data_IF_763005512932
#
_entry.id   IF_763005512932
#
_cell.length_a   1.000
_cell.length_b   1.000
_cell.length_c   1.000
_cell.angle_alpha   90.00
_cell.angle_beta   90.00
_cell.angle_gamma   90.00
#
_symmetry.space_group_name_H-M   'P 1'
#
loop_
_entity.id
_entity.type
_entity.pdbx_description
1 polymer ?
#
# COMPACT_ATOMS: atom_id res chain seq x y z
N UNK A 1 -22.03 15.84 -6.89
CA UNK A 1 -23.81 15.77 -6.31
C UNK A 1 -23.99 14.55 -7.18
N UNK A 2 -24.90 13.49 -6.57
CA UNK A 2 -24.98 12.07 -7.33
C UNK A 2 -26.47 12.03 -7.38
N UNK A 3 -26.88 12.21 -8.38
CA UNK A 3 -28.71 11.64 -8.86
C UNK A 3 -28.72 10.22 -8.92
N UNK A 4 -29.48 9.68 -8.65
CA UNK A 4 -29.99 8.29 -9.14
C UNK A 4 -31.39 8.30 -9.47
N UNK A 5 -31.53 7.54 -10.69
CA UNK A 5 -32.91 8.12 -11.20
C UNK A 5 -33.39 6.38 -11.54
N UNK A 6 -34.53 5.62 -11.38
CA UNK A 6 -34.79 4.67 -11.46
C UNK A 6 -36.17 4.85 -11.96
N UNK A 7 -36.20 4.29 -13.57
CA UNK A 7 -37.57 4.51 -14.72
C UNK A 7 -38.65 3.91 -13.89
N UNK A 8 -39.89 4.80 -13.40
CA UNK A 8 -41.19 4.41 -13.18
C UNK A 8 -41.30 4.71 -11.08
N UNK A 9 -40.33 5.31 -10.33
CA UNK A 9 -40.30 6.09 -9.49
C UNK A 9 -40.47 7.71 -9.60
N UNK A 10 -42.36 7.94 -8.88
CA UNK A 10 -42.01 9.90 -9.07
C UNK A 10 -41.26 10.46 -7.79
N UNK A 11 -39.89 10.09 -7.28
CA UNK A 11 -39.10 10.79 -6.78
C UNK A 11 -37.36 10.92 -7.18
N UNK A 12 -37.05 11.62 -7.00
CA UNK A 12 -35.24 11.53 -7.03
C UNK A 12 -34.80 11.69 -5.94
N UNK A 13 -33.77 10.49 -5.36
CA UNK A 13 -33.28 11.28 -4.42
C UNK A 13 -31.73 11.45 -4.43
N UNK A 14 -31.53 12.81 -4.43
CA UNK A 14 -30.79 13.86 -4.11
C UNK A 14 -29.52 13.42 -3.31
N UNK A 15 -28.76 12.94 -2.82
CA UNK A 15 -27.76 12.56 -1.65
C UNK A 15 -26.53 13.50 -2.11
N UNK A 16 -27.25 15.10 -1.25
CA UNK A 16 -25.84 16.10 -0.93
C UNK A 16 -24.88 15.90 0.24
N UNK A 17 -24.15 14.69 -0.57
CA UNK A 17 -22.62 14.71 -0.18
C UNK A 17 -22.17 16.11 0.17
N UNK A 18 -22.16 16.63 1.72
CA UNK A 18 -21.40 17.67 2.39
C UNK A 18 -20.01 16.99 1.89
N UNK A 19 -19.22 18.13 2.12
CA UNK A 19 -17.86 17.90 1.55
C UNK A 19 -17.33 18.05 3.10
N UNK A 20 -17.60 17.10 3.77
CA UNK A 20 -17.02 16.80 5.14
C UNK A 20 -15.09 16.22 5.35
N UNK A 21 -14.37 16.96 6.34
CA UNK A 21 -13.08 16.99 5.92
C UNK A 21 -13.16 15.62 6.47
N UNK A 22 -13.35 14.86 6.80
CA UNK A 22 -13.67 13.25 6.61
C UNK A 22 -13.71 12.35 5.19
N UNK A 23 -14.50 13.37 4.69
CA UNK A 23 -14.65 13.39 3.06
C UNK A 23 -13.48 13.60 2.43
N UNK A 24 -13.11 14.74 2.09
CA UNK A 24 -11.80 15.14 2.05
C UNK A 24 -10.41 14.59 2.16
N UNK A 25 -10.21 13.59 3.59
CA UNK A 25 -9.43 12.64 4.00
C UNK A 25 -9.36 11.32 3.88
N UNK A 26 -10.80 10.66 2.82
CA UNK A 26 -11.34 9.18 1.92
C UNK A 26 -10.45 10.10 0.93
N UNK A 27 -10.88 10.98 -0.01
CA UNK A 27 -10.46 11.19 -1.03
C UNK A 27 -9.20 11.56 -1.85
N UNK A 28 -8.09 12.39 -0.37
CA UNK A 28 -6.87 11.86 -0.69
C UNK A 28 -6.28 10.32 -0.11
N UNK A 29 -6.72 9.80 0.65
CA UNK A 29 -6.07 8.43 0.83
C UNK A 29 -6.44 7.48 -0.77
N UNK A 30 -8.10 7.90 -0.97
CA UNK A 30 -8.03 7.03 -2.35
C UNK A 30 -7.40 7.63 -3.87
N UNK A 31 -6.49 8.77 -3.14
CA UNK A 31 -6.11 9.78 -4.64
C UNK A 31 -7.21 10.40 -5.53
N UNK A 32 -8.46 10.28 -5.34
CA UNK A 32 -9.90 10.19 -5.80
C UNK A 32 -9.82 12.04 -6.22
N UNK A 33 -9.59 12.23 -7.72
CA UNK A 33 -9.67 13.38 -7.84
C UNK A 33 -8.24 14.69 -7.67
N UNK A 34 -7.64 14.15 -7.35
CA UNK A 34 -6.09 15.14 -7.48
C UNK A 34 -5.35 14.69 -8.64
N UNK A 35 -4.33 15.89 -8.60
CA UNK A 35 -3.35 16.13 -9.65
C UNK A 35 -1.85 15.55 -9.96
N UNK A 36 -1.28 14.89 -10.76
CA UNK A 36 -0.08 14.48 -11.01
C UNK A 36 0.67 14.75 -10.47
N UNK A 37 1.03 16.35 -9.75
CA UNK A 37 1.79 16.60 -8.37
C UNK A 37 1.59 15.66 -7.31
N UNK A 38 0.37 15.71 -6.94
CA UNK A 38 -0.20 14.30 -5.59
C UNK A 38 0.48 13.12 -5.59
N UNK A 39 0.28 12.57 -7.45
CA UNK A 39 0.87 11.17 -7.41
C UNK A 39 2.12 10.98 -7.26
N UNK A 40 3.00 11.50 -7.76
CA UNK A 40 4.68 12.06 -7.91
C UNK A 40 5.36 12.41 -6.41
N UNK A 41 4.34 13.38 -5.64
CA UNK A 41 4.52 13.25 -4.10
C UNK A 41 4.34 11.92 -3.39
N UNK A 42 3.34 11.23 -3.45
CA UNK A 42 2.92 10.10 -2.59
C UNK A 42 3.99 8.75 -3.41
N UNK A 43 4.21 9.12 -4.59
CA UNK A 43 5.60 7.64 -5.21
C UNK A 43 6.88 8.31 -4.62
N UNK A 44 7.11 9.44 -4.67
CA UNK A 44 8.37 9.81 -3.71
C UNK A 44 8.26 9.37 -2.31
N UNK A 45 7.23 9.45 -1.32
CA UNK A 45 7.15 9.31 -0.46
C UNK A 45 7.29 7.48 0.18
N UNK A 46 6.73 6.89 -0.93
CA UNK A 46 6.56 5.70 -1.11
C UNK A 46 8.04 4.64 -1.22
N UNK A 47 8.48 5.57 -2.28
CA UNK A 47 9.84 4.84 -2.23
C UNK A 47 10.86 5.77 -1.05
N UNK A 48 10.85 6.68 -0.77
CA UNK A 48 11.52 6.66 0.68
C UNK A 48 11.38 5.98 2.03
N UNK A 49 10.56 5.30 2.10
CA UNK A 49 9.61 3.88 2.86
C UNK A 49 10.22 2.86 2.67
N UNK A 50 10.43 2.83 1.37
CA UNK A 50 10.89 1.50 1.29
C UNK A 50 12.38 1.24 1.77
N UNK A 51 12.96 2.44 0.34
CA UNK A 51 14.18 2.33 1.31
C UNK A 51 15.00 2.66 2.60
N UNK A 52 14.27 3.13 3.20
CA UNK A 52 14.03 2.91 4.83
C UNK A 52 13.90 2.26 5.17
N UNK A 53 13.22 1.36 4.98
CA UNK A 53 13.26 -0.18 5.47
C UNK A 53 13.94 -1.20 4.81
N UNK A 54 14.87 -0.84 3.66
CA UNK A 54 15.71 -1.94 3.19
C UNK A 54 16.84 -1.32 3.63
N UNK A 55 17.20 -0.19 3.89
CA UNK A 55 18.50 0.52 4.80
C UNK A 55 18.08 -0.04 6.41
N UNK A 56 17.45 -0.14 6.89
CA UNK A 56 16.69 -0.88 7.48
C UNK A 56 17.20 -2.46 8.72
N UNK A 57 16.98 -3.04 7.11
CA UNK A 57 17.63 -4.44 6.99
C UNK A 57 18.94 -4.47 7.09
N UNK A 58 19.31 -3.69 6.25
CA UNK A 58 20.92 -3.88 6.13
C UNK A 58 21.54 -3.55 7.01
N UNK A 59 21.60 -2.44 7.69
CA UNK A 59 21.95 -2.64 9.20
C UNK A 59 22.00 -3.26 9.94
N UNK A 60 20.59 -4.32 10.40
CA UNK A 60 20.43 -5.25 11.20
C UNK A 60 21.54 -6.04 10.42
N UNK A 61 21.62 -6.74 9.26
CA UNK A 61 22.36 -7.70 8.50
C UNK A 61 24.16 -7.29 8.85
N UNK A 62 24.57 -5.81 8.85
CA UNK A 62 25.96 -5.94 9.51
C UNK A 62 25.89 -6.30 10.39
N UNK A 63 25.11 -5.80 11.73
CA UNK A 63 25.37 -5.62 12.96
C UNK A 63 25.07 -6.99 13.31
N UNK A 64 24.42 -7.85 12.72
CA UNK A 64 24.19 -9.24 13.44
C UNK A 64 24.49 -10.31 12.56
N UNK A 65 25.76 -9.71 11.25
CA UNK A 65 26.16 -11.42 10.47
C UNK A 65 26.46 -12.23 10.63
N UNK A 66 26.55 -12.63 11.80
CA UNK A 66 26.61 -14.02 12.21
C UNK A 66 25.52 -14.81 11.94
N UNK A 67 24.55 -14.34 12.79
CA UNK A 67 23.20 -14.45 13.12
C UNK A 67 22.22 -14.57 11.69
N UNK A 68 22.05 -13.40 10.98
CA UNK A 68 21.45 -13.37 9.95
C UNK A 68 22.23 -14.35 8.81
N UNK A 69 23.65 -14.57 8.87
CA UNK A 69 23.98 -15.97 7.37
C UNK A 69 23.09 -16.72 7.94
N UNK A 70 23.61 -17.53 9.44
CA UNK A 70 22.62 -18.70 10.03
C UNK A 70 21.09 -18.56 9.61
N UNK A 71 20.49 -17.97 9.67
CA UNK A 71 19.04 -17.83 8.83
C UNK A 71 18.98 -17.67 7.88
N UNK A 72 19.70 -16.66 6.97
CA UNK A 72 19.46 -17.09 5.27
C UNK A 72 19.74 -18.72 5.01
N UNK A 73 21.12 -18.91 5.61
CA UNK A 73 21.55 -20.59 5.22
C UNK A 73 20.25 -21.70 5.43
N UNK A 74 19.50 -21.71 6.86
CA UNK A 74 18.32 -22.42 7.32
C UNK A 74 17.21 -22.19 6.14
N UNK A 75 16.82 -20.93 6.27
CA UNK A 75 15.09 -20.82 5.48
C UNK A 75 15.76 -20.79 4.02
N UNK A 76 16.67 -20.59 3.33
CA UNK A 76 17.26 -21.22 1.81
C UNK A 76 17.14 -22.23 2.00
N UNK A 77 17.82 -23.39 2.73
CA UNK A 77 17.89 -24.85 3.07
C UNK A 77 16.41 -25.36 2.64
N UNK A 78 15.27 -24.66 3.86
CA UNK A 78 14.14 -25.06 4.17
C UNK A 78 13.48 -24.97 2.61
N UNK A 79 13.68 -23.81 2.30
CA UNK A 79 12.90 -23.75 0.64
C UNK A 79 13.25 -24.53 -0.19
N UNK A 80 14.43 -24.15 -0.35
CA UNK A 80 15.20 -25.69 -1.58
C UNK A 80 14.16 -27.18 -1.11
N UNK A 81 14.47 -27.54 0.34
CA UNK A 81 14.18 -28.87 0.78
C UNK A 81 12.86 -28.91 -0.19
N UNK A 82 11.94 -27.83 0.37
CA UNK A 82 10.20 -27.55 0.53
C UNK A 82 10.00 -27.90 -1.38
N UNK A 83 10.63 -26.93 -2.37
CA UNK A 83 10.75 -26.80 -3.45
C UNK A 83 11.29 -28.37 -4.11
N UNK A 84 11.95 -28.63 -4.01
CA UNK A 84 12.88 -30.43 -4.54
C UNK A 84 11.99 -31.23 -3.96
N UNK A 85 11.37 -31.25 -2.82
CA UNK A 85 10.44 -32.11 -2.35
C UNK A 85 9.03 -31.84 -2.50
N UNK A 86 8.42 -31.06 -3.66
CA UNK A 86 7.48 -30.62 -4.29
C UNK A 86 6.98 -31.03 -5.97
N UNK A 87 8.52 -30.93 -6.46
CA UNK A 87 8.98 -31.28 -7.82
C UNK A 87 9.14 -32.68 -7.94
#
# INVERSE_FOLDING_TARGET
MQAEYWVGNGFVTVKHTRNSFFATLSNLHKGVGLSVGWVLLIDTIAGSLILLSLTGVLLWTELNKRRVVGVVLVSGSVIAAVVCGLM
#
